data_IF_293845560941
#
_entry.id   IF_293845560941
#
_cell.length_a   1.000
_cell.length_b   1.000
_cell.length_c   1.000
_cell.angle_alpha   90.00
_cell.angle_beta   90.00
_cell.angle_gamma   90.00
#
_symmetry.space_group_name_H-M   'P 1'
#
loop_
_entity.id
_entity.type
_entity.pdbx_description
1 polymer ?
#
# COMPACT_ATOMS: atom_id res chain seq x y z
N UNK A 1 14.55 15.93 -4.14
CA UNK A 1 14.31 16.06 -3.00
C UNK A 1 12.78 16.11 -2.64
N UNK A 2 12.26 14.57 -1.82
CA UNK A 2 11.06 14.16 -1.22
C UNK A 2 10.43 15.10 -1.12
N UNK A 3 9.22 15.50 -1.95
CA UNK A 3 8.06 16.83 -1.29
C UNK A 3 7.55 16.70 0.11
N UNK A 4 7.93 17.17 0.92
CA UNK A 4 7.54 17.21 2.86
C UNK A 4 6.00 17.20 2.41
N UNK A 5 5.22 16.67 2.45
CA UNK A 5 3.72 16.99 2.38
C UNK A 5 3.99 16.65 4.28
N UNK A 6 2.90 17.87 4.67
CA UNK A 6 2.48 17.93 6.07
C UNK A 6 2.24 16.81 7.18
N UNK A 7 1.70 16.31 6.98
CA UNK A 7 1.04 15.18 7.18
C UNK A 7 1.62 13.66 7.06
N UNK A 8 2.92 13.76 6.26
CA UNK A 8 3.82 12.45 6.30
C UNK A 8 4.88 11.60 7.42
N UNK A 9 4.59 11.78 8.50
CA UNK A 9 5.80 11.80 9.43
C UNK A 9 6.31 10.25 9.35
N UNK A 10 5.92 9.11 9.12
CA UNK A 10 5.84 7.67 9.10
C UNK A 10 7.05 7.07 8.13
N UNK A 11 8.22 6.80 8.42
CA UNK A 11 9.13 6.30 7.51
C UNK A 11 8.80 4.65 6.89
N UNK A 12 9.28 4.76 6.03
CA UNK A 12 8.30 3.39 5.02
C UNK A 12 9.91 2.82 4.24
N UNK A 13 10.01 1.27 4.54
CA UNK A 13 11.27 1.10 3.26
C UNK A 13 10.50 0.12 2.14
N UNK A 14 10.77 0.40 1.02
CA UNK A 14 10.67 -0.36 -0.03
C UNK A 14 11.40 -0.94 -0.90
N UNK A 15 10.85 -1.73 -2.10
CA UNK A 15 11.73 -1.53 -3.17
C UNK A 15 11.03 -0.32 -4.31
N UNK A 16 11.68 0.17 -5.22
CA UNK A 16 11.07 0.92 -6.14
C UNK A 16 11.92 1.20 -7.42
N UNK A 17 11.07 1.27 -8.35
CA UNK A 17 11.77 1.74 -9.65
C UNK A 17 11.75 3.35 -9.74
N UNK A 18 12.80 3.76 -10.24
CA UNK A 18 13.06 5.27 -10.57
C UNK A 18 12.71 5.39 -11.56
N UNK A 19 12.96 4.77 -13.01
CA UNK A 19 12.91 4.58 -14.56
C UNK A 19 12.41 3.91 -14.88
N UNK A 20 12.13 3.98 -16.27
CA UNK A 20 11.41 2.67 -17.41
C UNK A 20 12.10 1.38 -17.31
N UNK A 21 13.77 1.92 -16.94
CA UNK A 21 14.45 0.19 -17.37
C UNK A 21 14.09 -1.06 -16.59
N UNK A 22 13.31 -0.78 -15.44
CA UNK A 22 12.76 -1.69 -14.40
C UNK A 22 13.61 -2.24 -13.30
N UNK A 23 14.80 -1.88 -13.26
CA UNK A 23 15.45 -1.14 -12.30
C UNK A 23 15.22 -1.43 -11.01
N UNK A 24 14.97 -1.82 -9.89
CA UNK A 24 14.35 -1.94 -8.66
C UNK A 24 15.09 -1.45 -7.84
N UNK A 25 15.26 -0.71 -6.59
CA UNK A 25 16.35 -0.69 -5.64
C UNK A 25 16.16 -0.01 -4.47
N UNK A 26 16.31 -0.35 -3.23
CA UNK A 26 16.05 0.17 -2.05
C UNK A 26 15.65 1.63 -1.99
N UNK A 27 14.10 1.99 -1.60
CA UNK A 27 13.77 3.01 -1.40
C UNK A 27 12.88 3.25 -0.19
N UNK A 28 13.90 4.84 0.49
CA UNK A 28 12.47 4.63 1.78
C UNK A 28 12.00 5.79 1.22
N UNK A 29 10.53 5.92 2.13
CA UNK A 29 9.62 6.94 1.31
C UNK A 29 8.49 7.46 2.57
N UNK A 30 7.93 8.58 2.98
CA UNK A 30 7.32 9.02 3.97
C UNK A 30 5.82 8.86 4.19
N UNK A 31 5.01 8.06 4.75
CA UNK A 31 3.91 7.66 4.55
C UNK A 31 2.59 8.63 5.57
N UNK A 32 1.47 8.87 5.40
CA UNK A 32 0.89 9.76 6.82
C UNK A 32 0.60 8.90 7.67
N UNK A 33 0.67 9.40 9.16
CA UNK A 33 0.02 8.71 10.15
C UNK A 33 -1.39 8.37 9.81
N UNK A 34 -1.67 7.25 10.30
CA UNK A 34 -3.14 6.53 10.46
C UNK A 34 -4.08 7.22 11.52
N UNK A 35 -5.24 8.08 10.35
CA UNK A 35 -6.24 8.71 10.50
C UNK A 35 -7.16 7.48 11.25
N UNK A 36 -8.75 8.13 11.60
CA UNK A 36 -9.54 7.68 12.22
C UNK A 36 -10.14 6.50 11.50
N UNK A 37 -10.06 6.22 10.51
CA UNK A 37 -10.57 5.14 9.27
C UNK A 37 -9.77 4.16 8.60
N UNK A 38 -8.21 4.41 9.18
CA UNK A 38 -6.97 3.98 8.85
C UNK A 38 -6.77 2.34 9.04
N UNK A 39 -6.27 1.98 8.49
CA UNK A 39 -5.22 -0.08 9.35
C UNK A 39 -3.81 0.15 8.91
N UNK A 40 -2.85 0.27 9.52
CA UNK A 40 -1.42 0.20 9.07
C UNK A 40 -1.45 -1.92 9.30
N UNK A 41 -0.73 -2.08 8.05
CA UNK A 41 -0.48 -3.54 8.17
C UNK A 41 0.90 -3.44 7.92
N UNK A 42 1.36 -4.65 8.87
CA UNK A 42 2.76 -4.84 8.58
C UNK A 42 3.02 -6.06 7.16
N UNK A 43 3.57 -6.08 6.63
CA UNK A 43 3.84 -6.41 5.16
C UNK A 43 4.44 -8.12 5.47
N UNK A 44 3.89 -9.01 5.26
CA UNK A 44 4.80 -10.40 5.87
C UNK A 44 5.29 -10.74 4.08
N UNK A 45 4.16 -10.78 3.11
CA UNK A 45 4.34 -11.40 1.69
C UNK A 45 3.97 -10.41 0.88
N UNK A 46 4.75 -10.17 -0.56
CA UNK A 46 4.24 -9.34 -1.37
C UNK A 46 4.29 -10.64 -2.76
N UNK A 47 2.66 -10.46 -3.00
CA UNK A 47 3.14 -11.32 -4.82
C UNK A 47 3.21 -10.67 -5.92
N UNK A 48 4.21 -11.20 -6.56
CA UNK A 48 4.26 -9.92 -8.20
C UNK A 48 3.96 -10.94 -9.31
N UNK A 49 3.22 -10.23 -10.22
CA UNK A 49 2.06 -10.73 -11.36
C UNK A 49 3.25 -10.02 -12.68
N UNK A 50 2.57 -10.55 -13.24
CA UNK A 50 2.96 -9.44 -14.93
C UNK A 50 2.07 -7.57 -14.65
N UNK A 51 1.45 -7.83 -14.11
CA UNK A 51 0.68 -5.96 -14.11
C UNK A 51 1.87 -5.17 -13.49
N UNK A 52 2.75 -6.30 -12.36
CA UNK A 52 3.70 -5.32 -11.83
C UNK A 52 4.88 -4.78 -12.67
N UNK A 53 5.00 -5.88 -13.54
CA UNK A 53 6.61 -5.31 -14.79
C UNK A 53 6.00 -4.49 -15.81
N UNK A 54 4.40 -4.47 -15.93
CA UNK A 54 4.18 -3.46 -17.18
C UNK A 54 3.98 -2.29 -16.33
N UNK A 55 3.68 -1.79 -15.17
CA UNK A 55 3.45 -0.54 -14.37
C UNK A 55 5.57 -0.09 -14.32
N UNK A 56 6.32 -0.81 -14.21
CA UNK A 56 7.94 -0.89 -13.06
C UNK A 56 8.40 -0.78 -15.07
N UNK A 57 8.13 -0.86 -16.37
CA UNK A 57 8.42 -0.43 -17.30
C UNK A 57 7.97 0.40 -18.05
N UNK A 58 6.55 0.99 -17.60
CA UNK A 58 5.85 1.87 -18.14
C UNK A 58 5.64 1.66 -19.25
N UNK A 59 5.27 0.50 -19.75
CA UNK A 59 4.64 -0.43 -21.15
C UNK A 59 3.46 0.75 -21.56
N UNK A 60 2.44 1.08 -20.14
CA UNK A 60 1.37 1.75 -21.04
C UNK A 60 1.47 3.09 -20.44
N UNK A 61 2.56 3.64 -20.40
CA UNK A 61 2.69 5.40 -20.28
C UNK A 61 2.37 5.94 -19.42
N UNK A 62 1.72 5.27 -18.40
CA UNK A 62 0.82 5.94 -17.40
C UNK A 62 1.70 5.77 -16.01
N UNK A 63 2.88 5.62 -15.58
CA UNK A 63 3.48 4.76 -14.40
C UNK A 63 4.10 6.36 -14.47
N UNK A 64 3.91 6.72 -13.16
CA UNK A 64 4.99 7.97 -12.18
C UNK A 64 5.75 7.08 -11.17
N UNK A 65 6.88 8.11 -11.41
CA UNK A 65 8.41 7.23 -10.98
C UNK A 65 8.14 8.32 -9.69
N UNK A 66 9.22 7.66 -8.37
CA UNK A 66 8.99 6.18 -8.07
C UNK A 66 8.00 5.58 -8.56
N UNK A 67 7.79 4.26 -8.18
CA UNK A 67 6.88 3.23 -8.30
C UNK A 67 7.16 2.26 -7.53
N UNK A 68 6.59 1.81 -6.60
CA UNK A 68 7.01 0.78 -5.84
C UNK A 68 5.88 -0.09 -6.16
N UNK A 69 5.95 -1.27 -6.84
CA UNK A 69 5.07 -2.36 -7.41
C UNK A 69 5.26 -3.33 -6.18
N UNK A 70 3.72 -4.10 -6.40
CA UNK A 70 3.38 -4.76 -5.77
C UNK A 70 1.97 -4.49 -5.28
N UNK A 71 1.38 -5.70 -5.53
CA UNK A 71 -0.88 -5.15 -5.21
C UNK A 71 -1.26 -6.36 -4.68
N UNK A 72 -0.69 -7.36 -4.40
CA UNK A 72 -0.68 -8.65 -3.52
C UNK A 72 -0.32 -8.94 -2.57
N UNK A 73 -0.48 -8.32 -1.63
CA UNK A 73 -0.21 -8.16 -0.38
C UNK A 73 -0.77 -9.21 0.94
N UNK A 74 0.34 -10.06 1.59
CA UNK A 74 -0.46 -10.56 2.96
C UNK A 74 0.17 -9.50 3.92
N UNK A 75 -0.16 -9.71 4.97
CA UNK A 75 0.06 -8.87 5.92
C UNK A 75 -0.66 -9.13 7.28
N UNK A 76 0.07 -8.68 8.67
CA UNK A 76 -0.67 -8.73 9.80
C UNK A 76 -1.21 -7.16 9.96
N UNK A 77 -2.22 -6.69 10.88
CA UNK A 77 -2.58 -5.84 11.22
C UNK A 77 -2.07 -4.87 12.52
N UNK A 78 -1.00 -4.10 12.28
CA UNK A 78 -0.65 -3.60 13.27
C UNK A 78 -0.79 -2.54 14.33
N UNK A 79 -2.03 -1.67 13.13
CA UNK A 79 -2.48 -0.41 14.39
C UNK A 79 -4.07 -0.37 13.58
N UNK A 80 -4.85 0.01 14.04
CA UNK A 80 -6.35 0.17 13.57
C UNK A 80 -7.17 1.93 13.95
N UNK A 81 -7.52 2.24 13.00
CA UNK A 81 -7.83 3.73 13.62
C UNK A 81 -9.54 3.62 14.27
N UNK A 82 -9.97 4.36 14.91
CA UNK A 82 -10.75 4.29 16.06
C UNK A 82 -12.15 4.11 15.75
N UNK A 83 -12.43 4.11 14.28
CA UNK A 83 -13.88 4.30 13.51
C UNK A 83 -14.09 2.80 12.71
N UNK A 84 -12.78 1.86 13.05
CA UNK A 84 -12.90 1.35 12.31
C UNK A 84 -12.98 -0.41 13.16
N UNK A 85 -13.94 -0.98 13.00
CA UNK A 85 -15.10 -2.16 13.39
C UNK A 85 -14.54 -3.61 13.13
N UNK A 86 -14.13 -3.87 11.81
CA UNK A 86 -14.45 -4.87 11.21
C UNK A 86 -12.81 -5.64 11.25
N UNK A 87 -12.13 -4.90 11.86
CA UNK A 87 -10.38 -5.34 11.79
C UNK A 87 -10.04 -4.97 13.32
N UNK A 88 -9.22 -6.16 13.72
CA UNK A 88 -8.26 -5.91 15.24
C UNK A 88 -6.74 -5.58 15.31
N UNK A 89 -6.21 -5.54 15.65
CA UNK A 89 -4.58 -5.98 15.92
C UNK A 89 -4.51 -6.99 15.98
N UNK A 90 -3.05 -7.51 15.31
CA UNK A 90 -2.41 -9.20 15.39
C UNK A 90 -3.56 -10.10 14.43
N UNK A 91 -4.79 -9.06 13.62
CA UNK A 91 -5.53 -10.38 12.85
C UNK A 91 -4.80 -10.42 11.50
N UNK A 92 -4.45 -11.33 10.87
CA UNK A 92 -4.28 -11.12 9.41
C UNK A 92 -5.22 -11.17 8.27
N UNK A 93 -4.63 -10.55 7.40
CA UNK A 93 -5.21 -9.93 5.98
C UNK A 93 -4.77 -10.17 4.89
N UNK A 94 -5.47 -10.36 3.96
CA UNK A 94 -4.88 -10.06 2.48
C UNK A 94 -5.54 -8.90 1.48
N UNK A 95 -4.66 -8.05 0.86
CA UNK A 95 -5.06 -7.01 -0.63
C UNK A 95 -4.92 -7.51 -1.68
N UNK A 96 -5.47 -7.69 -2.57
CA UNK A 96 -5.28 -7.20 -3.73
C UNK A 96 -5.66 -6.10 -4.79
N UNK A 97 -5.12 -5.48 -5.61
CA UNK A 97 -5.87 -4.71 -6.25
C UNK A 97 -7.09 -5.02 -6.91
N UNK A 98 -6.62 -6.42 -8.22
CA UNK A 98 -7.51 -7.37 -8.53
C UNK A 98 -8.79 -7.43 -7.58
N UNK A 99 -9.15 -7.11 -6.44
CA UNK A 99 -9.96 -7.30 -5.24
C UNK A 99 -10.07 -6.21 -4.64
N UNK A 100 -10.32 -4.41 -5.20
CA UNK A 100 -10.78 -3.79 -4.90
C UNK A 100 -12.19 -3.65 -4.74
N UNK A 101 -12.74 -4.79 -4.74
CA UNK A 101 -13.88 -5.65 -4.12
C UNK A 101 -13.81 -6.46 -3.25
N UNK A 102 -12.89 -6.10 -2.17
CA UNK A 102 -12.70 -7.14 -1.15
C UNK A 102 -13.47 -6.68 -0.18
N UNK A 103 -15.34 -7.69 -0.62
CA UNK A 103 -16.20 -7.29 -0.04
C UNK A 103 -17.08 -6.37 1.03
N UNK A 104 -17.36 -5.51 -0.20
CA UNK A 104 -18.92 -4.99 0.17
C UNK A 104 -19.76 -6.15 0.49
N UNK A 105 -19.91 -6.95 1.66
CA UNK A 105 -21.46 -7.42 2.26
C UNK A 105 -21.62 -7.34 3.19
N UNK A 106 -21.45 -5.89 3.49
CA UNK A 106 -22.95 -5.09 4.13
C UNK A 106 -23.13 -3.76 3.93
N UNK A 107 -23.91 -3.51 2.65
CA UNK A 107 -24.41 -2.39 2.36
C UNK A 107 -24.50 -1.00 2.76
N UNK A 108 -23.93 0.39 2.14
CA UNK A 108 -24.03 1.58 2.51
C UNK A 108 -23.62 2.60 3.25
N UNK A 109 -22.81 3.40 2.67
CA UNK A 109 -22.58 4.84 3.06
C UNK A 109 -20.73 4.79 3.33
N UNK A 110 -20.50 5.39 2.12
CA UNK A 110 -19.36 6.11 2.13
C UNK A 110 -18.51 6.13 3.49
N UNK A 111 -17.65 5.02 2.68
CA UNK A 111 -16.21 5.36 3.85
C UNK A 111 -15.02 5.01 2.71
N UNK A 112 -14.04 6.28 2.41
CA UNK A 112 -12.80 5.50 2.07
C UNK A 112 -11.67 5.04 2.97
N UNK A 113 -11.92 3.72 3.34
CA UNK A 113 -10.82 3.08 3.92
C UNK A 113 -9.42 3.11 2.91
N UNK A 114 -8.69 3.90 4.09
CA UNK A 114 -7.42 3.81 3.42
C UNK A 114 -6.37 2.84 4.29
N UNK A 115 -5.99 2.05 3.59
CA UNK A 115 -4.97 0.78 4.13
C UNK A 115 -3.11 1.83 3.74
N UNK A 116 -2.69 1.90 4.82
CA UNK A 116 -1.43 2.57 5.24
C UNK A 116 0.15 1.38 4.87
N UNK A 117 0.07 1.29 4.04
CA UNK A 117 1.14 0.15 3.59
C UNK A 117 2.45 0.55 4.59
N UNK A 118 2.48 0.04 5.59
CA UNK A 118 4.00 0.03 6.00
C UNK A 118 4.84 -0.82 5.16
N UNK A 119 5.40 -0.41 4.63
CA UNK A 119 6.46 -1.12 3.90
C UNK A 119 7.83 -1.87 4.43
N UNK A 120 8.38 -2.60 4.86
CA UNK A 120 9.50 -3.47 5.31
C UNK A 120 9.80 -4.86 3.86
N UNK A 121 9.58 -4.52 2.80
CA UNK A 121 10.17 -5.18 2.45
C UNK A 121 11.96 -4.56 1.31
#
# INVERSE_FOLDING_TARGET
>A
MAETTPNHTQTVSGWAAHDSSGNITPYTFKRRENGVNDVSIEILYCGICHTDIHYVKNEWGITRYPVVPGHEIVGVVSKVGREVRDLKVDGAIMFCSCMDTWRESSVSGNRRRVVIFGADL
#
